data_IF_157743582719
#
_entry.id   IF_157743582719
#
_cell.length_a   1.000
_cell.length_b   1.000
_cell.length_c   1.000
_cell.angle_alpha   90.00
_cell.angle_beta   90.00
_cell.angle_gamma   90.00
#
_symmetry.space_group_name_H-M   'P 1'
#
loop_
_entity.id
_entity.type
_entity.pdbx_description
1 polymer ?
#
# COMPACT_ATOMS: atom_id res chain seq x y z
N UNK A 1 9.93 20.09 4.05
CA UNK A 1 9.09 20.65 5.27
C UNK A 1 7.28 19.57 5.15
N UNK A 2 7.07 19.69 6.57
CA UNK A 2 5.83 19.10 7.13
C UNK A 2 4.76 19.72 6.27
N UNK A 3 4.30 18.74 4.95
CA UNK A 3 3.12 19.32 4.29
C UNK A 3 2.14 19.55 4.70
N UNK A 4 1.31 20.39 5.22
CA UNK A 4 0.29 20.74 5.83
C UNK A 4 -1.30 19.92 5.60
N UNK A 5 -1.50 19.47 6.91
CA UNK A 5 -2.64 19.12 7.64
C UNK A 5 -2.57 18.39 8.52
N UNK A 6 -2.83 18.44 10.10
CA UNK A 6 -2.53 17.84 10.96
C UNK A 6 -1.15 16.81 10.38
N UNK A 7 -0.28 17.57 10.56
CA UNK A 7 1.42 16.81 10.67
C UNK A 7 1.39 16.58 12.13
N UNK A 8 1.37 14.77 12.58
CA UNK A 8 1.57 14.92 13.93
C UNK A 8 3.23 15.20 14.30
N UNK A 9 3.39 14.95 15.51
CA UNK A 9 4.34 15.86 16.15
C UNK A 9 5.81 14.78 15.83
N UNK A 10 5.64 13.81 15.28
CA UNK A 10 6.48 12.72 14.91
C UNK A 10 7.36 12.99 13.27
N UNK A 11 8.73 13.02 13.50
CA UNK A 11 9.17 13.54 12.26
C UNK A 11 8.55 12.29 11.23
N UNK A 12 8.96 12.55 10.05
CA UNK A 12 8.29 11.65 9.26
C UNK A 12 7.01 10.80 9.17
N UNK A 13 6.18 10.72 9.93
CA UNK A 13 5.10 10.21 10.92
C UNK A 13 4.22 10.23 9.28
N UNK A 14 4.16 11.11 8.62
CA UNK A 14 3.32 11.86 7.21
C UNK A 14 3.54 10.45 6.15
N UNK A 15 4.69 10.04 5.97
CA UNK A 15 5.17 9.41 5.10
C UNK A 15 4.82 8.04 5.05
N UNK A 16 4.70 7.58 6.70
CA UNK A 16 4.46 6.30 7.30
C UNK A 16 2.94 5.92 6.87
N UNK A 17 2.44 6.87 7.42
CA UNK A 17 0.55 6.66 6.87
C UNK A 17 0.57 6.75 5.32
N UNK A 18 1.28 7.80 4.18
CA UNK A 18 1.31 7.29 2.85
C UNK A 18 1.90 5.80 2.81
N UNK A 19 2.50 5.29 3.44
CA UNK A 19 2.80 3.73 3.24
C UNK A 19 1.73 2.97 3.08
N UNK A 20 1.52 3.36 4.66
CA UNK A 20 0.27 2.29 5.12
C UNK A 20 -1.44 2.31 4.03
N UNK A 21 -1.44 3.53 4.03
CA UNK A 21 -2.48 4.02 3.12
C UNK A 21 -2.27 3.35 1.56
N UNK A 22 -1.12 3.02 0.60
CA UNK A 22 -1.62 2.15 0.13
C UNK A 22 -1.00 0.77 0.02
N UNK A 23 -0.57 0.50 1.09
CA UNK A 23 0.00 -1.04 1.61
C UNK A 23 -1.37 -1.84 2.07
N UNK A 24 -2.51 -0.98 2.71
CA UNK A 24 -3.65 -2.36 2.81
C UNK A 24 -4.19 -2.40 1.79
N UNK A 25 -4.60 -1.51 0.81
CA UNK A 25 -5.78 -1.97 -0.68
C UNK A 25 -4.49 -3.01 -1.51
N UNK A 26 -3.51 -2.51 -1.06
CA UNK A 26 -2.58 -3.80 -1.92
C UNK A 26 -2.73 -5.41 -1.31
N UNK A 27 -2.10 -5.63 0.10
CA UNK A 27 -2.40 -6.54 0.81
C UNK A 27 -4.02 -7.50 0.34
N UNK A 28 -5.13 -6.35 0.79
CA UNK A 28 -6.65 -6.68 0.19
C UNK A 28 -6.78 -7.21 -0.87
N UNK A 29 -6.57 -6.55 -2.21
CA UNK A 29 -6.09 -6.80 -3.21
C UNK A 29 -5.87 -8.05 -3.87
N UNK A 30 -4.28 -8.55 -2.91
CA UNK A 30 -4.11 -9.88 -3.21
C UNK A 30 -4.90 -10.88 -2.57
N UNK A 31 -5.36 -10.67 -1.10
CA UNK A 31 -6.51 -11.40 0.06
C UNK A 31 -7.49 -11.87 -0.79
N UNK A 32 -7.69 -11.17 -1.56
CA UNK A 32 -9.32 -10.95 -2.69
C UNK A 32 -9.27 -11.54 -3.46
N UNK A 33 -8.31 -12.42 -4.25
CA UNK A 33 -7.79 -13.22 -5.10
C UNK A 33 -7.50 -12.47 -6.55
N UNK A 34 -7.43 -10.92 -6.72
CA UNK A 34 -6.68 -10.08 -7.64
C UNK A 34 -5.23 -10.49 -7.88
N UNK A 35 -5.07 -10.37 -9.28
CA UNK A 35 -3.89 -10.62 -9.62
C UNK A 35 -2.69 -9.62 -9.09
N UNK A 36 -1.51 -10.27 -8.56
CA UNK A 36 -0.99 -9.29 -7.88
C UNK A 36 -0.40 -8.01 -8.93
N UNK A 37 0.30 -8.06 -10.13
CA UNK A 37 0.54 -7.28 -11.17
C UNK A 37 -0.43 -6.19 -11.32
N UNK A 38 -1.60 -6.37 -11.43
CA UNK A 38 -2.68 -5.63 -11.92
C UNK A 38 -2.87 -4.93 -10.19
N UNK A 39 -2.64 -5.31 -9.53
CA UNK A 39 -2.99 -4.97 -8.23
C UNK A 39 -2.21 -3.46 -7.98
N UNK A 40 -0.99 -4.17 -7.88
CA UNK A 40 0.71 -3.48 -8.18
C UNK A 40 1.05 -2.20 -9.02
N UNK A 41 0.61 -2.25 -10.41
CA UNK A 41 0.40 -1.39 -11.77
C UNK A 41 -0.65 -0.39 -11.22
N UNK A 42 -1.98 -0.12 -10.95
CA UNK A 42 -2.76 0.65 -10.17
C UNK A 42 -2.63 0.83 -9.75
N UNK A 43 -2.15 0.68 -7.71
CA UNK A 43 -1.87 1.57 -7.12
C UNK A 43 -0.47 2.01 -7.46
N UNK A 44 0.56 1.95 -8.29
CA UNK A 44 1.42 2.66 -8.68
C UNK A 44 1.35 4.09 -9.16
N UNK A 45 0.42 3.84 -10.43
CA UNK A 45 -0.34 4.60 -11.11
C UNK A 45 -1.13 5.59 -10.12
N UNK A 46 -1.51 5.44 -9.15
CA UNK A 46 -2.46 6.42 -7.92
C UNK A 46 -1.79 6.68 -7.44
N UNK A 47 -0.70 6.49 -7.06
CA UNK A 47 0.48 7.13 -5.98
C UNK A 47 0.51 8.49 -6.36
N UNK A 48 1.19 8.76 -7.77
CA UNK A 48 1.31 10.06 -8.61
C UNK A 48 -0.02 11.29 -9.05
N UNK A 49 -1.03 10.34 -8.68
CA UNK A 49 -2.57 10.95 -9.40
C UNK A 49 -2.65 11.44 -8.29
N UNK A 50 -2.97 10.75 -7.16
CA UNK A 50 -3.54 11.20 -5.83
C UNK A 50 -3.03 12.16 -5.54
N UNK A 51 -1.27 12.58 -5.34
CA UNK A 51 -0.15 13.79 -4.98
C UNK A 51 -1.08 14.80 -5.56
N UNK A 52 -1.22 14.68 -7.22
CA UNK A 52 -1.30 15.75 -8.19
C UNK A 52 -2.83 16.09 -7.73
N UNK A 53 -3.28 15.45 -7.34
CA UNK A 53 -5.26 15.58 -7.15
C UNK A 53 -5.00 16.56 -5.51
N UNK A 54 -4.03 16.00 -4.50
CA UNK A 54 -4.13 16.38 -3.26
C UNK A 54 -3.40 18.39 -3.30
N UNK A 55 -2.33 18.06 -4.21
CA UNK A 55 -1.53 19.10 -4.72
C UNK A 55 -2.63 20.27 -4.59
N UNK A 56 -3.46 20.07 -5.99
CA UNK A 56 -4.86 21.07 -6.40
C UNK A 56 -6.00 20.99 -6.00
N UNK A 57 -6.41 20.23 -5.01
CA UNK A 57 -7.69 20.15 -4.84
C UNK A 57 -7.64 19.98 -3.36
N UNK A 58 -6.68 19.95 -2.73
CA UNK A 58 -6.41 20.25 -0.68
C UNK A 58 -5.91 21.46 -0.76
N UNK A 59 -6.88 22.24 0.20
CA UNK A 59 -6.24 23.39 0.56
C UNK A 59 -5.46 23.22 1.64
N UNK A 60 -4.75 23.89 1.57
CA UNK A 60 -3.30 23.36 2.49
C UNK A 60 -2.32 22.63 2.41
N UNK A 61 -2.48 21.75 1.60
CA UNK A 61 -1.64 20.69 0.87
C UNK A 61 -0.82 20.80 -0.22
N UNK A 62 0.81 20.60 0.10
CA UNK A 62 1.64 21.16 -0.98
C UNK A 62 1.99 19.25 -1.43
N UNK A 63 1.81 19.26 -3.28
CA UNK A 63 2.59 18.37 -3.15
C UNK A 63 4.00 18.15 -2.69
N UNK A 64 4.67 16.85 -2.36
CA UNK A 64 5.86 16.30 -1.95
C UNK A 64 6.22 14.97 -2.83
N UNK A 65 6.68 14.83 -3.72
CA UNK A 65 7.50 13.47 -4.64
C UNK A 65 8.04 12.42 -3.85
N UNK A 66 8.12 12.61 -2.28
CA UNK A 66 8.61 11.70 -1.28
C UNK A 66 7.21 10.98 -0.78
N UNK A 67 6.24 11.79 -0.74
CA UNK A 67 4.83 10.92 -0.67
C UNK A 67 4.18 9.82 -1.83
N UNK A 68 4.95 9.96 -2.73
CA UNK A 68 4.58 8.94 -3.82
C UNK A 68 5.72 7.81 -3.78
N UNK A 69 7.18 8.41 -3.01
CA UNK A 69 8.00 7.30 -3.36
C UNK A 69 7.64 6.66 -1.89
N UNK A 70 6.92 6.81 -1.11
CA UNK A 70 6.86 6.35 0.19
C UNK A 70 5.25 5.80 0.00
N UNK A 71 4.29 5.93 -0.96
CA UNK A 71 3.23 5.45 -1.47
C UNK A 71 3.28 3.78 -2.06
N UNK A 72 4.38 4.10 -3.28
CA UNK A 72 5.05 2.64 -4.44
C UNK A 72 5.74 2.02 -3.25
N UNK A 73 6.61 2.84 -2.30
CA UNK A 73 6.88 1.52 -1.26
C UNK A 73 5.93 0.56 -0.81
N UNK A 74 4.96 1.39 -0.02
CA UNK A 74 3.66 1.19 0.74
C UNK A 74 2.95 -0.55 0.27
N UNK A 75 2.87 0.24 -1.24
CA UNK A 75 2.57 -1.07 -2.55
C UNK A 75 3.31 -2.32 -3.07
N UNK A 76 4.62 -2.09 -2.50
CA UNK A 76 5.23 -3.32 -2.47
C UNK A 76 5.57 -3.84 -1.09
N UNK A 77 5.19 -3.24 -0.20
CA UNK A 77 5.40 -3.85 1.02
C UNK A 77 3.75 -5.27 1.11
N UNK A 78 3.09 -4.04 0.59
CA UNK A 78 1.21 -4.62 0.77
C UNK A 78 1.38 -6.15 -0.05
N UNK A 79 2.11 -6.02 -1.34
CA UNK A 79 2.00 -7.45 -2.25
C UNK A 79 2.66 -8.43 -1.83
N UNK A 80 3.55 -7.71 -1.00
CA UNK A 80 4.72 -9.14 -0.06
C UNK A 80 4.04 -9.82 0.75
N UNK A 81 3.30 -8.72 1.83
CA UNK A 81 2.57 -9.49 2.94
C UNK A 81 1.43 -10.40 2.26
N UNK A 82 1.01 -9.59 1.13
CA UNK A 82 0.11 -10.83 0.25
C UNK A 82 -0.03 -11.79 0.33
N UNK A 83 1.01 -11.73 -0.75
CA UNK A 83 1.73 -13.30 -1.30
C UNK A 83 2.25 -13.99 -0.43
N UNK A 84 2.84 -13.46 0.85
CA UNK A 84 2.95 -14.20 2.11
C UNK A 84 2.30 -15.29 2.51
N UNK A 85 1.21 -14.11 3.06
CA UNK A 85 -0.19 -14.68 3.76
C UNK A 85 -0.80 -16.27 2.71
N UNK A 86 -1.01 -15.89 1.65
CA UNK A 86 -1.42 -16.53 0.52
C UNK A 86 -0.49 -18.06 0.37
N UNK A 87 0.70 -17.68 0.33
CA UNK A 87 1.82 -19.08 0.30
C UNK A 87 1.35 -19.49 1.96
N UNK A 88 0.96 -19.19 3.02
CA UNK A 88 1.30 -19.85 4.17
C UNK A 88 -0.52 -20.48 4.48
N UNK A 89 -1.34 -19.69 3.32
CA UNK A 89 -2.93 -20.70 3.58
C UNK A 89 -2.52 -22.25 2.67
N UNK A 90 -1.92 -22.17 1.55
CA UNK A 90 -1.67 -23.30 0.09
C UNK A 90 -0.73 -24.68 1.18
N UNK A 91 0.25 -23.97 2.37
CA UNK A 91 0.22 -25.11 2.91
C UNK A 91 0.12 -25.98 3.91
N UNK A 92 -0.89 -25.15 4.89
CA UNK A 92 -1.78 -25.25 5.80
C UNK A 92 -3.26 -26.30 5.22
N UNK A 93 -3.59 -25.57 3.97
CA UNK A 93 -4.60 -26.73 3.48
C UNK A 93 -3.93 -27.69 2.48
N UNK A 94 -2.79 -28.18 2.27
CA UNK A 94 -2.26 -29.41 1.69
C UNK A 94 -1.89 -30.48 2.50
N UNK A 95 -2.15 -30.01 3.78
CA UNK A 95 -1.13 -31.36 4.95
C UNK A 95 -2.67 -32.35 4.41
N UNK A 96 -1.64 -33.79 4.43
CA UNK A 96 -2.36 -34.90 3.95
C UNK A 96 -3.37 -35.41 4.89
N UNK A 97 -4.40 -35.77 4.13
CA UNK A 97 -5.87 -36.71 4.63
C UNK A 97 -4.94 -37.75 5.19
N UNK A 98 -5.02 -38.17 6.62
CA UNK A 98 -4.11 -39.40 6.94
C UNK A 98 -5.61 -40.55 6.21
N UNK A 99 -5.23 -41.25 5.11
CA UNK A 99 -5.72 -42.45 4.69
C UNK A 99 -5.58 -43.58 5.15
N UNK A 100 -6.15 -43.78 6.50
CA UNK A 100 -6.64 -45.57 7.05
C UNK A 100 -6.86 -46.14 6.32
#
# INVERSE_FOLDING_TARGET
MPSGSAALPVPHADKVVHALVFALPAVLGVLAGLRPWLVGVILAVHAPVSEVVQHLWIPGRTGDPWDVVADVVGVFIGLAIGAVMLSRHSVIRRAPAAVD
#
